data_IF_569860492432
#
_entry.id   IF_569860492432
#
_cell.length_a   1.000
_cell.length_b   1.000
_cell.length_c   1.000
_cell.angle_alpha   90.00
_cell.angle_beta   90.00
_cell.angle_gamma   90.00
#
_symmetry.space_group_name_H-M   'P 1'
#
loop_
_entity.id
_entity.type
_entity.pdbx_description
1 polymer ?
#
# COMPACT_ATOMS: atom_id res chain seq x y z
N UNK A 1 -17.76 -68.02 -49.73
CA UNK A 1 -16.90 -69.01 -48.75
C UNK A 1 -16.01 -68.40 -48.92
N UNK A 2 -15.15 -68.67 -47.44
CA UNK A 2 -13.84 -68.29 -46.90
C UNK A 2 -13.08 -67.15 -46.85
N UNK A 3 -12.43 -66.56 -46.51
CA UNK A 3 -11.55 -65.73 -45.85
C UNK A 3 -10.27 -66.63 -45.29
N UNK A 4 -9.09 -66.72 -45.26
CA UNK A 4 -8.66 -65.27 -45.11
C UNK A 4 -7.21 -64.71 -45.92
N UNK A 5 -6.02 -63.97 -45.36
CA UNK A 5 -5.57 -63.12 -44.46
C UNK A 5 -4.85 -62.01 -44.85
N UNK A 6 -4.36 -61.81 -44.05
CA UNK A 6 -3.08 -60.06 -43.39
C UNK A 6 -1.98 -60.20 -44.32
N UNK A 7 -1.93 -58.81 -44.74
CA UNK A 7 -0.03 -58.14 -44.71
C UNK A 7 -0.45 -56.95 -44.05
N UNK A 8 0.78 -56.42 -43.05
CA UNK A 8 1.02 -54.76 -43.22
C UNK A 8 0.56 -53.61 -43.44
N UNK A 9 -0.28 -52.59 -43.06
CA UNK A 9 0.50 -51.31 -42.32
C UNK A 9 1.42 -50.59 -42.61
N UNK A 10 0.49 -49.50 -43.77
CA UNK A 10 1.05 -48.49 -43.74
C UNK A 10 0.70 -47.02 -43.25
N UNK A 11 1.36 -46.30 -42.66
CA UNK A 11 0.74 -45.49 -41.53
C UNK A 11 0.63 -43.93 -42.16
N UNK A 12 -0.74 -43.74 -42.22
CA UNK A 12 -1.34 -42.41 -42.07
C UNK A 12 -1.16 -41.71 -40.67
N UNK A 13 0.21 -40.47 -41.11
CA UNK A 13 0.55 -39.88 -39.69
C UNK A 13 -0.69 -38.94 -39.76
N UNK A 14 -1.81 -38.51 -38.44
CA UNK A 14 -2.48 -37.74 -38.61
C UNK A 14 -1.59 -36.41 -37.85
N UNK A 15 -0.98 -35.50 -39.35
CA UNK A 15 -0.12 -34.45 -38.62
C UNK A 15 -0.85 -33.23 -37.92
N UNK A 16 -1.31 -33.42 -36.63
CA UNK A 16 -2.08 -32.54 -35.84
C UNK A 16 -0.67 -31.27 -35.44
N UNK A 17 -1.07 -31.03 -36.73
CA UNK A 17 -0.71 -29.13 -36.26
C UNK A 17 -0.90 -29.00 -34.73
N UNK A 18 0.03 -29.46 -34.22
CA UNK A 18 0.80 -28.30 -32.75
C UNK A 18 1.24 -26.95 -32.93
N UNK A 19 0.08 -25.95 -33.08
CA UNK A 19 0.13 -24.50 -32.76
C UNK A 19 0.07 -25.47 -31.19
N UNK A 20 1.57 -24.71 -30.54
CA UNK A 20 1.38 -24.14 -29.19
C UNK A 20 0.66 -22.71 -28.75
N UNK A 21 -0.70 -23.20 -28.35
CA UNK A 21 -1.00 -21.80 -28.10
C UNK A 21 -0.41 -21.78 -26.89
N UNK A 22 0.47 -20.92 -27.43
CA UNK A 22 1.54 -19.88 -26.25
C UNK A 22 0.49 -19.41 -25.60
N UNK A 23 0.23 -19.76 -24.41
CA UNK A 23 0.23 -19.01 -22.89
C UNK A 23 0.99 -18.45 -23.23
N UNK A 24 0.96 -16.94 -23.67
CA UNK A 24 1.75 -16.15 -23.03
C UNK A 24 1.80 -15.55 -21.84
N UNK A 25 2.63 -16.08 -20.76
CA UNK A 25 2.25 -15.99 -19.27
C UNK A 25 2.07 -14.35 -19.09
N UNK A 26 0.64 -14.34 -18.83
CA UNK A 26 0.31 -13.21 -18.32
C UNK A 26 1.36 -12.54 -17.21
N UNK A 27 1.71 -11.71 -17.93
CA UNK A 27 2.69 -11.31 -16.75
C UNK A 27 1.96 -10.08 -15.69
N UNK A 28 1.60 -11.41 -14.71
CA UNK A 28 1.12 -10.97 -13.89
C UNK A 28 2.30 -9.66 -13.42
N UNK A 29 1.64 -7.96 -13.56
CA UNK A 29 2.51 -7.25 -12.83
C UNK A 29 1.67 -7.21 -10.67
N UNK A 30 2.41 -7.98 -10.29
CA UNK A 30 3.29 -8.12 -9.31
C UNK A 30 4.22 -6.93 -9.69
N UNK A 31 4.03 -5.88 -9.20
CA UNK A 31 4.62 -4.74 -8.97
C UNK A 31 5.53 -4.85 -7.91
N UNK A 32 6.63 -5.96 -7.73
CA UNK A 32 7.36 -5.33 -7.11
C UNK A 32 7.41 -4.10 -6.81
N UNK A 33 7.04 -3.65 -6.34
CA UNK A 33 7.23 -2.16 -5.30
C UNK A 33 9.16 -2.21 -4.79
N UNK A 34 9.39 -1.65 -5.55
CA UNK A 34 10.35 -1.87 -5.36
C UNK A 34 11.33 -1.75 -3.86
N UNK A 35 11.15 -1.97 -2.92
CA UNK A 35 11.74 -1.58 -1.39
C UNK A 35 12.94 -1.09 -1.35
N UNK A 36 13.28 0.52 -1.49
CA UNK A 36 14.52 1.20 -1.28
C UNK A 36 14.34 1.09 0.18
N UNK A 37 15.33 0.43 1.15
CA UNK A 37 15.03 0.63 1.70
C UNK A 37 15.44 2.11 2.62
N UNK A 38 14.78 2.73 3.22
CA UNK A 38 14.94 4.26 3.57
C UNK A 38 13.47 4.64 2.64
N UNK A 39 13.51 4.76 1.79
CA UNK A 39 12.19 5.55 0.90
C UNK A 39 10.86 5.13 1.77
N UNK A 40 10.57 4.31 2.37
CA UNK A 40 9.24 3.72 2.97
C UNK A 40 9.56 4.62 4.11
N UNK A 41 10.48 4.45 4.88
CA UNK A 41 10.31 5.01 6.29
C UNK A 41 10.54 6.87 6.11
N UNK A 42 10.82 7.24 4.91
CA UNK A 42 10.77 8.64 4.55
C UNK A 42 9.61 9.13 4.42
N UNK A 43 8.48 8.39 3.69
CA UNK A 43 7.50 8.05 3.30
C UNK A 43 6.47 8.45 4.49
N UNK A 44 6.29 7.65 5.52
CA UNK A 44 6.26 7.08 6.64
C UNK A 44 6.13 8.38 7.74
N UNK A 45 7.61 8.96 7.70
CA UNK A 45 8.03 9.88 8.67
C UNK A 45 6.98 11.54 8.05
N UNK A 46 7.66 11.76 6.66
CA UNK A 46 6.86 12.66 6.38
C UNK A 46 5.28 12.56 6.33
N UNK A 47 4.48 11.69 6.19
CA UNK A 47 2.68 11.75 5.56
C UNK A 47 2.63 12.08 6.90
N UNK A 48 2.75 11.73 8.66
CA UNK A 48 2.52 11.84 9.62
C UNK A 48 3.51 13.19 10.37
N UNK A 49 4.39 14.21 9.35
CA UNK A 49 4.57 15.15 9.98
C UNK A 49 3.42 15.88 8.92
N UNK A 50 2.53 16.05 7.60
CA UNK A 50 1.61 16.76 7.12
C UNK A 50 0.30 16.70 7.95
N UNK A 51 0.14 15.36 8.45
CA UNK A 51 -0.96 14.84 9.38
C UNK A 51 -1.02 15.88 10.86
N UNK A 52 0.28 15.91 11.48
CA UNK A 52 0.65 16.55 12.78
C UNK A 52 0.26 18.36 12.33
N UNK A 53 0.97 18.67 10.69
CA UNK A 53 0.69 19.95 10.94
C UNK A 53 -0.73 20.71 10.50
N UNK A 54 -1.56 19.85 9.83
CA UNK A 54 -3.26 19.76 9.50
C UNK A 54 -4.08 19.78 10.33
N UNK A 55 -3.69 18.72 11.77
CA UNK A 55 -4.05 18.60 12.99
C UNK A 55 -3.61 20.04 13.72
N UNK A 56 -2.75 20.28 13.84
CA UNK A 56 -1.97 21.42 14.63
C UNK A 56 -3.03 22.66 13.92
N UNK A 57 -3.48 23.14 12.80
CA UNK A 57 -3.98 24.20 12.19
C UNK A 57 -5.12 24.11 12.36
N UNK A 58 -5.65 22.94 12.77
CA UNK A 58 -7.21 22.68 12.31
C UNK A 58 -8.10 22.55 13.90
N UNK A 59 -6.91 22.28 15.00
CA UNK A 59 -7.26 22.47 16.39
C UNK A 59 -6.87 23.63 16.91
N UNK A 60 -6.15 24.51 16.05
CA UNK A 60 -6.01 26.14 16.78
C UNK A 60 -7.31 26.75 16.01
N UNK A 61 -7.90 25.95 14.85
CA UNK A 61 -8.90 26.69 14.38
C UNK A 61 -10.52 26.45 15.02
N UNK A 62 -10.41 25.10 15.22
CA UNK A 62 -12.12 24.38 15.55
C UNK A 62 -11.98 24.35 17.05
N UNK A 63 -10.68 24.08 17.64
CA UNK A 63 -10.57 23.90 19.32
C UNK A 63 -10.60 22.27 19.27
N UNK A 64 -10.45 21.43 18.27
CA UNK A 64 -10.50 19.73 18.70
C UNK A 64 -9.95 19.47 17.09
N UNK A 65 -9.32 17.68 17.39
CA UNK A 65 -8.58 17.26 16.41
C UNK A 65 -10.38 16.12 16.12
N UNK A 66 -9.62 16.04 14.61
CA UNK A 66 -10.80 15.22 13.79
C UNK A 66 -10.61 13.91 13.35
N UNK A 67 -11.60 13.01 13.09
CA UNK A 67 -10.95 12.02 12.16
C UNK A 67 -10.46 11.99 10.88
N UNK A 68 -9.81 11.07 10.30
CA UNK A 68 -9.13 11.12 9.13
C UNK A 68 -9.97 11.58 7.83
N UNK A 69 -11.46 10.91 8.00
CA UNK A 69 -12.23 10.92 6.59
C UNK A 69 -12.23 12.08 6.63
N UNK A 70 -12.44 13.17 8.03
CA UNK A 70 -12.36 14.64 7.99
C UNK A 70 -11.39 15.21 7.54
N UNK A 71 -10.50 15.09 8.83
CA UNK A 71 -8.57 15.29 7.57
C UNK A 71 -8.70 15.71 6.88
N UNK A 72 -8.58 14.31 5.51
CA UNK A 72 -8.23 13.95 4.72
C UNK A 72 -9.07 14.94 3.28
N UNK A 73 -10.58 15.10 3.79
CA UNK A 73 -10.83 16.26 3.12
C UNK A 73 -10.68 17.61 3.07
N UNK A 74 -10.28 17.79 4.48
CA UNK A 74 -9.36 19.58 4.80
C UNK A 74 -9.16 20.45 3.60
N UNK A 75 -9.45 21.61 3.25
CA UNK A 75 -8.76 22.01 2.45
C UNK A 75 -7.52 22.36 2.65
N UNK A 76 -6.94 22.84 3.88
CA UNK A 76 -5.58 22.31 4.15
C UNK A 76 -4.46 21.30 3.72
N UNK A 77 -4.89 20.13 3.53
CA UNK A 77 -4.19 19.44 3.36
C UNK A 77 -3.77 18.31 2.13
N UNK A 78 -4.68 18.91 1.25
CA UNK A 78 -4.58 19.01 -0.15
C UNK A 78 -2.98 19.77 -0.73
N UNK A 79 -2.81 21.05 -0.27
CA UNK A 79 -2.39 21.78 -1.15
C UNK A 79 -0.73 21.24 -0.18
N UNK A 80 -0.55 20.91 1.00
CA UNK A 80 0.52 20.48 1.73
C UNK A 80 1.18 19.09 1.33
N UNK A 81 0.24 18.08 1.03
CA UNK A 81 0.49 16.80 0.41
C UNK A 81 0.80 16.94 -1.10
N UNK A 82 0.82 17.91 -2.17
CA UNK A 82 1.21 18.48 -3.77
C UNK A 82 2.13 18.97 -3.01
N UNK A 83 2.32 19.87 -2.80
CA UNK A 83 3.43 20.23 -2.88
C UNK A 83 5.09 19.88 -1.94
N UNK A 84 4.72 19.24 -1.45
CA UNK A 84 5.56 18.19 -0.34
C UNK A 84 6.00 16.90 -1.58
N UNK A 85 5.07 17.10 -1.92
CA UNK A 85 5.55 15.67 -3.75
C UNK A 85 5.80 13.90 -2.90
N UNK A 86 4.78 13.41 -3.21
CA UNK A 86 4.48 12.08 -2.82
C UNK A 86 5.16 10.61 -4.29
N UNK A 87 5.87 10.37 -4.33
CA UNK A 87 5.95 9.09 -4.80
C UNK A 87 5.85 7.90 -3.91
N UNK A 88 5.11 6.58 -4.39
CA UNK A 88 5.04 5.53 -2.84
C UNK A 88 4.92 4.35 -4.47
N UNK A 89 6.73 3.88 -4.19
CA UNK A 89 7.04 3.60 -5.25
C UNK A 89 6.92 4.64 -6.71
N UNK A 90 6.09 3.64 -7.99
CA UNK A 90 6.39 4.42 -9.06
C UNK A 90 5.32 4.81 -9.04
N UNK A 91 4.59 4.79 -8.52
CA UNK A 91 2.90 5.32 -8.39
C UNK A 91 2.82 7.09 -7.95
N UNK A 92 2.71 8.26 -8.37
CA UNK A 92 2.10 9.41 -8.46
C UNK A 92 0.59 9.60 -7.38
N UNK A 93 0.35 9.51 -6.32
CA UNK A 93 -0.71 9.58 -5.27
C UNK A 93 -1.06 11.56 -5.47
N UNK A 94 -2.50 11.68 -5.87
CA UNK A 94 -2.22 13.06 -5.27
C UNK A 94 -3.93 13.35 -4.09
N UNK A 95 -4.10 12.42 -3.47
CA UNK A 95 -4.86 12.27 -2.32
C UNK A 95 -4.55 10.91 -1.79
N UNK A 96 -4.67 10.70 -0.64
CA UNK A 96 -4.71 9.43 -0.18
C UNK A 96 -6.36 9.08 0.14
N UNK A 97 -6.26 7.53 0.14
CA UNK A 97 -7.31 6.93 0.41
C UNK A 97 -8.15 7.30 1.63
N UNK A 98 -9.95 6.15 2.02
CA UNK A 98 -10.22 6.08 3.65
C UNK A 98 -9.41 5.16 4.09
N UNK A 99 -9.41 5.24 5.41
CA UNK A 99 -8.81 4.13 6.35
C UNK A 99 -9.55 2.81 5.97
N UNK A 100 -8.46 1.91 6.28
CA UNK A 100 -7.69 1.49 7.13
C UNK A 100 -6.39 1.53 5.95
N UNK A 101 -6.58 1.41 4.62
CA UNK A 101 -5.81 0.99 3.93
C UNK A 101 -6.14 2.15 3.00
N UNK A 102 -4.87 3.58 3.28
CA UNK A 102 -4.70 4.50 2.02
C UNK A 102 -3.86 4.92 1.60
N UNK A 103 -3.71 3.83 0.99
CA UNK A 103 -2.03 3.76 0.01
C UNK A 103 -2.32 2.00 -0.13
N UNK A 104 -2.10 1.67 -1.34
CA UNK A 104 -1.31 0.23 -1.72
C UNK A 104 0.02 -0.49 -0.47
N UNK A 105 -0.37 -1.28 0.26
CA UNK A 105 0.59 -1.55 1.37
C UNK A 105 0.98 -0.37 2.45
N UNK A 106 -0.07 0.46 3.05
CA UNK A 106 0.31 1.09 3.95
C UNK A 106 -1.45 1.24 4.55
N UNK A 107 -1.34 0.91 6.02
CA UNK A 107 -2.47 0.92 6.89
C UNK A 107 -2.51 2.19 8.03
N UNK A 108 -3.05 2.87 8.18
CA UNK A 108 -3.45 4.36 8.89
C UNK A 108 -4.75 3.92 9.92
N UNK A 109 -4.32 4.39 10.75
CA UNK A 109 -5.39 4.03 11.71
C UNK A 109 -5.25 5.94 12.73
N UNK A 110 -6.03 6.72 12.81
CA UNK A 110 -6.03 7.39 13.51
C UNK A 110 -7.14 7.61 14.39
N UNK A 111 -7.18 7.49 15.59
CA UNK A 111 -7.94 7.60 16.97
C UNK A 111 -8.10 8.94 17.40
N UNK A 112 -9.20 9.82 17.49
CA UNK A 112 -9.20 10.80 18.02
C UNK A 112 -10.22 10.62 19.42
N UNK A 113 -9.83 11.44 20.55
CA UNK A 113 -10.34 11.05 22.11
C UNK A 113 -11.84 11.46 22.28
N UNK A 114 -12.63 10.67 23.14
CA UNK A 114 -13.92 11.30 23.22
C UNK A 114 -14.32 12.92 23.34
N UNK A 115 -13.14 13.61 23.34
CA UNK A 115 -13.53 15.25 23.91
C UNK A 115 -12.70 15.77 23.37
N UNK A 116 -12.25 15.12 21.93
CA UNK A 116 -11.70 15.77 20.66
C UNK A 116 -10.21 16.53 21.31
N UNK A 117 -9.98 16.15 22.54
CA UNK A 117 -8.45 16.62 23.07
C UNK A 117 -7.15 16.15 22.43
N UNK A 118 -7.22 15.07 22.17
CA UNK A 118 -5.48 14.17 21.58
C UNK A 118 -6.30 13.31 20.39
N UNK A 119 -5.04 12.50 20.06
CA UNK A 119 -5.71 11.70 19.44
C UNK A 119 -4.26 10.93 19.00
N UNK A 120 -4.48 9.43 18.30
CA UNK A 120 -3.28 8.54 18.29
C UNK A 120 -2.93 7.97 17.32
N UNK A 121 -1.92 8.13 16.56
CA UNK A 121 -1.75 7.97 15.09
C UNK A 121 -0.84 6.79 14.48
N UNK A 122 -1.39 5.49 13.75
CA UNK A 122 -0.26 4.59 13.58
C UNK A 122 -0.67 4.50 12.21
N UNK A 123 0.87 4.91 11.23
CA UNK A 123 1.23 4.60 10.19
C UNK A 123 2.12 3.09 10.25
N UNK A 124 1.07 2.07 9.33
CA UNK A 124 1.67 0.66 9.41
C UNK A 124 2.38 0.44 8.10
N UNK A 125 3.50 -0.45 7.71
CA UNK A 125 3.96 -0.70 6.66
C UNK A 125 3.24 -2.22 6.08
N UNK A 126 2.37 -2.34 5.12
CA UNK A 126 1.63 -3.72 5.27
C UNK A 126 2.75 -4.58 4.54
N UNK A 127 3.42 -4.37 3.99
CA UNK A 127 4.42 -4.57 2.93
C UNK A 127 6.22 -5.34 3.77
N UNK A 128 6.00 -4.61 5.36
CA UNK A 128 7.09 -5.47 5.70
C UNK A 128 6.31 -6.67 6.28
N UNK A 129 6.56 -7.78 6.25
CA UNK A 129 6.28 -8.83 6.22
C UNK A 129 7.61 -9.99 7.26
N UNK A 130 8.47 -8.39 7.96
CA UNK A 130 9.22 -9.47 8.99
C UNK A 130 9.08 -8.75 10.18
N UNK A 131 9.74 -7.28 10.64
CA UNK A 131 9.46 -7.06 11.93
C UNK A 131 8.31 -6.08 12.28
N UNK A 132 7.52 -5.62 10.85
CA UNK A 132 6.69 -5.06 10.65
C UNK A 132 6.74 -3.25 11.00
N UNK A 133 7.57 -2.67 10.04
CA UNK A 133 7.69 -0.83 10.62
C UNK A 133 6.02 -0.21 11.06
N UNK A 134 6.27 0.19 11.88
CA UNK A 134 5.30 1.42 11.84
C UNK A 134 6.07 3.04 12.09
N UNK A 135 5.14 3.80 12.09
CA UNK A 135 5.30 5.21 12.61
C UNK A 135 4.58 5.29 13.16
N UNK A 136 4.47 5.88 14.22
CA UNK A 136 3.63 6.61 15.54
C UNK A 136 3.83 8.02 15.93
N UNK A 137 2.77 8.94 16.29
CA UNK A 137 2.38 10.30 16.38
C UNK A 137 0.96 10.43 17.19
N UNK A 138 1.25 11.24 18.12
CA UNK A 138 -0.26 11.54 19.23
C UNK A 138 -0.23 13.13 19.31
N UNK A 139 -0.97 13.75 20.15
CA UNK A 139 -1.18 15.07 19.63
C UNK A 139 -0.09 16.19 20.35
N UNK A 140 1.23 15.48 21.04
CA UNK A 140 2.42 16.62 20.93
C UNK A 140 2.92 16.37 19.96
N UNK A 141 2.63 16.06 18.65
CA UNK A 141 3.21 15.99 16.92
C UNK A 141 4.75 15.24 16.95
N UNK A 142 5.04 14.34 17.95
CA UNK A 142 6.22 13.95 18.44
C UNK A 142 6.16 12.34 17.50
N UNK A 143 7.07 11.93 16.50
CA UNK A 143 7.09 10.87 15.93
C UNK A 143 8.15 10.04 16.22
N UNK A 144 7.29 8.83 16.50
CA UNK A 144 8.37 7.34 16.65
C UNK A 144 8.43 6.29 16.11
N UNK A 145 9.55 5.09 15.99
CA UNK A 145 9.28 4.27 14.94
C UNK A 145 9.24 3.23 16.21
N UNK A 146 7.98 2.20 15.20
CA UNK A 146 7.71 1.41 16.21
C UNK A 146 8.19 -0.45 15.74
N UNK A 147 7.95 -1.34 15.88
CA UNK A 147 8.39 -2.74 15.24
C UNK A 147 7.37 -3.47 15.99
N UNK A 148 7.38 -4.85 16.03
CA UNK A 148 7.11 -5.79 16.51
C UNK A 148 8.14 -6.09 17.62
N UNK A 149 7.68 -6.44 18.95
CA UNK A 149 8.85 -7.04 19.90
C UNK A 149 9.87 -8.07 20.05
N UNK A 150 11.09 -8.11 20.37
CA UNK A 150 12.44 -8.13 20.04
C UNK A 150 13.56 -8.24 18.46
N UNK A 151 12.62 -7.58 18.22
CA UNK A 151 13.07 -6.32 16.84
C UNK A 151 13.83 -5.42 16.71
N UNK A 152 15.08 -5.41 16.63
CA UNK A 152 16.01 -4.28 16.35
C UNK A 152 15.21 -2.98 15.88
N UNK A 153 15.73 -1.83 16.58
CA UNK A 153 14.66 -0.32 16.18
C UNK A 153 15.78 -0.08 15.02
#
# INVERSE_FOLDING_TARGET
MKKPRYLLSAAVAILLLGLPFSATPQFQNRIEVLQVPGERHHFAVHLLRIINTVEAEHHIKQGSYVSWDVLRTTADFSPLFLTRGYQVGMQVYNQPGPAPEIFPGWSLRLNVSADGKGYDLILEDLTDKSCGYAAVTDERGVIRQSKTIDCEI
#
